data_IF_521057375274
#
_entry.id   IF_521057375274
#
_cell.length_a   1.000
_cell.length_b   1.000
_cell.length_c   1.000
_cell.angle_alpha   90.00
_cell.angle_beta   90.00
_cell.angle_gamma   90.00
#
_symmetry.space_group_name_H-M   'P 1'
#
loop_
_entity.id
_entity.type
_entity.pdbx_description
1 polymer ?
#
# COMPACT_ATOMS: atom_id res chain seq x y z
N UNK A 1 13.66 -1.84 20.84
CA UNK A 1 12.98 -2.96 19.74
C UNK A 1 13.46 -4.43 19.84
N UNK A 2 14.64 -4.38 19.49
CA UNK A 2 15.57 -5.68 19.44
C UNK A 2 15.29 -6.51 20.09
N UNK A 3 15.46 -5.86 21.53
CA UNK A 3 15.31 -7.21 23.09
C UNK A 3 13.92 -7.83 23.36
N UNK A 4 12.65 -7.22 22.67
CA UNK A 4 11.29 -6.99 23.04
C UNK A 4 11.14 -8.85 22.49
N UNK A 5 10.21 -9.30 23.13
CA UNK A 5 9.36 -10.77 22.56
C UNK A 5 9.05 -10.34 21.44
N UNK A 6 9.20 -11.31 20.26
CA UNK A 6 8.53 -11.20 18.87
C UNK A 6 6.97 -10.77 19.12
N UNK A 7 6.11 -11.25 20.01
CA UNK A 7 4.93 -11.70 19.79
C UNK A 7 4.42 -10.40 20.63
N UNK A 8 5.17 -9.26 21.49
CA UNK A 8 5.02 -8.40 21.84
C UNK A 8 5.38 -7.05 20.99
N UNK A 9 6.43 -7.40 19.99
CA UNK A 9 6.89 -6.14 18.83
C UNK A 9 5.54 -5.50 18.33
N UNK A 10 4.68 -6.33 17.83
CA UNK A 10 3.51 -5.86 16.93
C UNK A 10 2.46 -4.46 18.26
N UNK A 11 2.64 -4.30 19.55
CA UNK A 11 1.60 -3.65 20.41
C UNK A 11 2.44 -2.21 20.58
N UNK A 12 3.42 -2.11 20.02
CA UNK A 12 4.19 -0.69 19.44
C UNK A 12 3.22 0.22 18.24
N UNK A 13 3.15 -0.21 17.41
CA UNK A 13 1.86 0.25 16.98
C UNK A 13 1.65 1.42 16.95
N UNK A 14 0.47 1.32 18.02
CA UNK A 14 -0.16 2.81 18.39
C UNK A 14 0.74 3.97 19.07
N UNK A 15 1.94 3.59 19.21
CA UNK A 15 2.81 4.71 19.64
C UNK A 15 3.79 5.15 18.58
N UNK A 16 3.64 4.49 17.37
CA UNK A 16 4.40 4.76 15.80
C UNK A 16 3.31 5.81 15.16
N UNK A 17 2.65 5.86 15.59
CA UNK A 17 1.43 6.98 14.79
C UNK A 17 1.97 7.45 14.57
N UNK A 18 2.37 8.56 15.20
CA UNK A 18 3.26 9.58 14.67
C UNK A 18 3.91 9.97 13.70
N UNK A 19 5.14 8.76 13.47
CA UNK A 19 6.10 8.70 12.79
C UNK A 19 5.51 8.21 11.59
N UNK A 20 4.89 6.89 11.46
CA UNK A 20 3.62 6.19 10.01
C UNK A 20 2.97 7.79 9.50
N UNK A 21 2.26 8.67 10.31
CA UNK A 21 1.98 10.13 9.47
C UNK A 21 3.27 11.11 8.89
N UNK A 22 3.64 10.94 9.54
CA UNK A 22 5.47 11.22 8.98
C UNK A 22 5.97 11.28 7.84
N UNK A 23 6.40 9.66 7.74
CA UNK A 23 6.42 8.89 6.68
C UNK A 23 5.33 9.25 5.61
N UNK A 24 4.15 8.93 5.60
CA UNK A 24 3.42 9.04 4.37
C UNK A 24 3.51 10.86 4.20
N UNK A 25 3.46 11.34 4.79
CA UNK A 25 4.05 13.17 4.64
C UNK A 25 4.86 13.24 4.31
N UNK A 26 6.33 13.07 4.05
CA UNK A 26 7.15 12.96 3.54
C UNK A 26 7.29 12.60 1.77
N UNK A 27 6.47 11.25 1.92
CA UNK A 27 6.73 10.44 0.51
C UNK A 27 5.98 10.78 -0.26
N UNK A 28 4.78 11.82 0.19
CA UNK A 28 3.69 11.59 -0.91
C UNK A 28 4.00 13.23 -1.55
N UNK A 29 4.55 13.55 -2.69
CA UNK A 29 4.57 14.77 -3.63
C UNK A 29 3.07 15.24 -4.05
N UNK A 30 2.59 16.54 -4.08
CA UNK A 30 1.05 16.74 -4.31
C UNK A 30 0.26 16.37 -5.26
N UNK A 31 0.80 15.59 -6.32
CA UNK A 31 0.43 14.11 -7.61
C UNK A 31 0.09 13.08 -6.52
N UNK A 32 1.01 12.94 -6.28
CA UNK A 32 0.64 11.26 -5.26
C UNK A 32 -0.44 11.39 -4.31
N UNK A 33 -0.04 12.45 -3.61
CA UNK A 33 -1.58 12.91 -2.47
C UNK A 33 -3.02 12.64 -3.51
N UNK A 34 -3.10 13.20 -4.84
CA UNK A 34 -3.81 13.63 -5.22
C UNK A 34 -4.33 11.89 -5.12
N UNK A 35 -3.52 10.63 -6.03
CA UNK A 35 -3.84 9.43 -6.32
C UNK A 35 -4.11 8.79 -5.03
N UNK A 36 -3.40 9.04 -3.89
CA UNK A 36 -3.75 8.01 -2.55
C UNK A 36 -5.37 8.61 -2.57
N UNK A 37 -5.75 10.09 -2.40
CA UNK A 37 -7.15 10.51 -2.16
C UNK A 37 -8.25 9.50 -3.50
N UNK A 38 -8.00 9.23 -4.73
CA UNK A 38 -8.60 8.75 -5.16
C UNK A 38 -8.76 6.88 -5.00
N UNK A 39 -7.70 6.48 -4.48
CA UNK A 39 -7.73 5.51 -3.73
C UNK A 39 -8.36 4.82 -2.44
N UNK A 40 -8.27 5.84 -2.28
CA UNK A 40 -8.83 6.08 -0.42
C UNK A 40 -10.42 6.06 -0.71
N UNK A 41 -11.17 7.13 -1.54
CA UNK A 41 -12.39 7.02 -2.32
C UNK A 41 -12.67 6.05 -2.88
N UNK A 42 -11.78 4.89 -3.68
CA UNK A 42 -12.63 4.19 -4.66
C UNK A 42 -12.73 2.67 -3.33
N UNK A 43 -11.88 2.68 -2.08
CA UNK A 43 -12.12 1.86 -1.52
C UNK A 43 -13.23 2.27 -0.66
N UNK A 44 -13.40 3.27 -0.13
CA UNK A 44 -14.41 3.43 0.75
C UNK A 44 -16.22 3.44 -0.14
N UNK A 45 -15.72 3.35 -1.37
CA UNK A 45 -17.48 3.40 -2.19
C UNK A 45 -17.09 1.56 -2.56
N UNK A 46 -16.24 1.39 -2.88
CA UNK A 46 -16.50 0.20 -3.46
C UNK A 46 -16.19 -1.57 -2.74
N UNK A 47 -15.71 -1.28 -1.24
CA UNK A 47 -15.14 -2.53 -0.69
C UNK A 47 -16.51 -2.14 1.19
N UNK A 48 -17.75 -3.22 0.48
CA UNK A 48 -18.41 -3.23 1.55
C UNK A 48 -18.44 -4.17 2.50
N UNK A 49 -17.21 -4.37 3.36
CA UNK A 49 -16.84 -5.54 4.32
C UNK A 49 -16.92 -5.26 5.69
N UNK A 50 -17.45 -5.97 6.40
CA UNK A 50 -17.75 -6.00 7.88
C UNK A 50 -16.76 -5.45 8.56
N UNK A 51 -14.91 -5.75 8.09
CA UNK A 51 -14.02 -5.24 8.19
C UNK A 51 -13.06 -5.28 6.97
N UNK A 52 -12.97 -4.24 6.90
CA UNK A 52 -12.29 -3.40 5.80
C UNK A 52 -10.86 -3.34 5.51
N UNK A 53 -9.62 -3.54 5.17
CA UNK A 53 -8.31 -3.24 5.26
C UNK A 53 -8.01 -2.37 5.75
N UNK A 54 -6.77 -1.59 6.50
CA UNK A 54 -6.41 -0.52 6.59
C UNK A 54 -6.48 0.62 5.46
N UNK A 55 -6.88 2.05 5.51
CA UNK A 55 -6.23 2.98 4.46
C UNK A 55 -4.71 3.40 4.74
N UNK A 56 -4.15 2.53 5.39
CA UNK A 56 -2.45 2.45 5.54
C UNK A 56 -2.15 2.01 4.49
N UNK A 57 -2.50 0.38 4.53
CA UNK A 57 -1.83 -0.60 3.50
C UNK A 57 -2.18 -0.16 2.27
N UNK A 58 -2.89 1.09 1.83
CA UNK A 58 -3.30 1.31 0.17
C UNK A 58 -2.53 2.88 0.15
N UNK A 59 -2.70 3.27 1.19
CA UNK A 59 -1.15 4.34 1.36
C UNK A 59 0.27 4.01 0.48
N UNK A 60 0.63 2.93 1.81
CA UNK A 60 1.50 2.52 1.62
C UNK A 60 2.03 1.95 -0.14
N UNK A 61 1.27 1.09 -0.39
CA UNK A 61 0.82 0.55 -1.52
C UNK A 61 1.26 1.41 -2.83
N UNK A 62 0.58 2.35 -2.81
CA UNK A 62 0.33 3.93 -3.55
C UNK A 62 1.94 4.40 -3.65
N UNK A 63 2.18 4.36 -2.91
CA UNK A 63 3.93 5.26 -2.61
C UNK A 63 5.03 4.19 -3.19
N UNK A 64 5.09 3.00 -2.79
CA UNK A 64 5.67 2.02 -3.16
C UNK A 64 5.61 1.76 -4.50
N UNK A 65 4.63 1.49 -5.39
CA UNK A 65 4.55 1.64 -6.62
C UNK A 65 4.92 3.15 -7.76
N UNK A 66 4.64 4.20 -6.61
CA UNK A 66 5.23 5.09 -6.96
C UNK A 66 6.66 4.81 -7.29
N UNK A 67 7.37 4.82 -6.02
CA UNK A 67 9.07 4.67 -6.11
C UNK A 67 9.59 3.34 -7.11
N UNK A 68 8.77 2.92 -6.97
CA UNK A 68 9.16 2.08 -8.15
C UNK A 68 9.48 2.29 -9.84
N UNK A 69 8.36 2.53 -9.72
CA UNK A 69 8.48 3.82 -11.43
C UNK A 69 9.05 4.92 -11.61
N UNK A 70 10.31 4.93 -10.49
CA UNK A 70 11.15 6.08 -10.60
C UNK A 70 10.68 7.40 -9.66
N UNK A 71 9.89 7.05 -9.25
CA UNK A 71 9.31 8.62 -8.38
C UNK A 71 8.89 9.68 -9.72
N UNK A 72 8.20 10.07 -10.54
CA UNK A 72 7.90 10.85 -11.24
C UNK A 72 7.41 11.89 -10.48
N UNK A 73 7.63 13.42 -10.69
CA UNK A 73 7.27 14.46 -10.19
C UNK A 73 5.75 14.87 -10.74
N UNK A 74 5.75 14.09 -12.25
CA UNK A 74 4.22 14.30 -13.02
C UNK A 74 3.70 13.21 -13.27
N UNK A 75 2.84 12.75 -13.48
CA UNK A 75 1.71 11.50 -14.16
C UNK A 75 0.70 11.51 -14.08
N UNK A 76 -0.26 10.67 -15.11
CA UNK A 76 -1.70 10.47 -15.45
C UNK A 76 -2.48 10.02 -14.07
N UNK A 77 -3.02 10.78 -13.19
CA UNK A 77 -4.09 10.33 -12.13
C UNK A 77 -4.78 8.76 -12.58
N UNK A 78 -4.87 8.69 -13.76
CA UNK A 78 -5.39 7.06 -14.45
C UNK A 78 -4.47 6.39 -14.56
N UNK A 79 -3.18 6.60 -15.00
CA UNK A 79 -2.00 5.31 -14.58
C UNK A 79 -1.51 5.12 -14.03
N UNK A 80 -1.70 5.68 -12.40
CA UNK A 80 -1.17 5.64 -11.10
C UNK A 80 -2.42 4.89 -10.81
N UNK A 81 -3.90 5.33 -10.68
CA UNK A 81 -4.83 4.75 -10.54
C UNK A 81 -4.49 3.08 -11.14
N UNK A 82 -4.58 2.78 -12.38
CA UNK A 82 -4.57 1.40 -13.04
C UNK A 82 -3.37 0.70 -12.31
N UNK A 83 -2.54 1.27 -12.18
CA UNK A 83 -1.04 0.71 -11.39
C UNK A 83 -1.54 -0.30 -10.17
N UNK A 84 -1.91 0.74 -9.29
CA UNK A 84 -2.27 0.20 -7.84
C UNK A 84 -3.50 -0.75 -8.21
N UNK A 85 -4.36 -0.45 -8.61
CA UNK A 85 -5.90 -1.49 -9.26
C UNK A 85 -5.68 -3.32 -9.57
N UNK A 86 -4.03 -2.90 -10.85
CA UNK A 86 -3.71 -4.37 -10.94
C UNK A 86 -2.32 -4.59 -9.89
N UNK A 87 -1.61 -4.47 -8.88
CA UNK A 87 -1.47 -4.57 -7.80
C UNK A 87 -2.77 -5.09 -6.91
N UNK A 88 -3.67 -4.58 -6.82
CA UNK A 88 -4.64 -5.02 -5.47
C UNK A 88 -5.35 -6.23 -6.49
N UNK A 89 -5.76 -6.41 -7.66
CA UNK A 89 -6.09 -7.55 -8.25
C UNK A 89 -5.35 -8.75 -8.26
N UNK A 90 -4.00 -8.83 -7.93
CA UNK A 90 -3.14 -10.05 -7.56
C UNK A 90 -2.36 -9.38 -6.70
N UNK A 91 -3.46 -9.15 -5.29
CA UNK A 91 -2.50 -8.68 -3.54
C UNK A 91 -1.96 -10.19 -3.65
N UNK A 92 -1.88 -11.51 -3.88
CA UNK A 92 -1.00 -12.32 -3.41
C UNK A 92 0.27 -12.32 -3.93
N UNK A 93 0.59 -11.36 -4.66
CA UNK A 93 2.22 -11.12 -5.35
C UNK A 93 2.57 -9.85 -4.34
N UNK A 94 2.11 -9.03 -3.59
CA UNK A 94 2.14 -8.03 -3.16
C UNK A 94 3.56 -8.21 -2.25
N UNK A 95 4.92 -7.83 -2.67
CA UNK A 95 5.81 -7.56 -1.32
C UNK A 95 6.48 -6.48 -1.59
N UNK A 96 6.10 -5.47 -0.23
CA UNK A 96 6.52 -4.45 -0.49
C UNK A 96 7.15 -3.96 1.20
N UNK A 97 8.48 -3.40 1.07
CA UNK A 97 9.49 -3.30 2.12
C UNK A 97 9.94 -1.70 1.95
N UNK A 98 10.39 -1.50 3.19
CA UNK A 98 10.85 0.33 2.88
C UNK A 98 11.92 -0.01 3.87
N UNK A 99 12.91 1.22 3.59
CA UNK A 99 14.30 0.94 4.33
C UNK A 99 15.09 1.99 5.32
N UNK A 100 13.70 3.01 5.46
CA UNK A 100 14.12 4.22 5.56
C UNK A 100 14.36 4.60 7.32
N UNK A 101 13.50 3.79 8.11
CA UNK A 101 13.65 4.03 9.29
C UNK A 101 14.47 2.55 10.15
N UNK A 102 14.87 1.63 9.08
CA UNK A 102 15.77 0.35 9.61
C UNK A 102 16.28 -0.52 8.67
N UNK A 103 17.51 -0.95 9.33
CA UNK A 103 18.12 -1.77 8.50
C UNK A 103 17.67 -3.05 7.96
N UNK A 104 18.00 -3.42 6.54
CA UNK A 104 17.99 -4.90 6.13
C UNK A 104 17.59 -5.67 6.67
N UNK A 105 18.66 -6.06 7.58
CA UNK A 105 18.65 -7.05 8.50
C UNK A 105 17.96 -6.95 10.08
N UNK A 106 17.09 -6.04 10.29
CA UNK A 106 16.01 -6.24 10.82
C UNK A 106 14.62 -7.17 10.44
N UNK A 107 14.99 -7.55 9.19
CA UNK A 107 13.41 -8.20 8.68
C UNK A 107 13.37 -9.73 8.99
N UNK A 108 12.25 -9.81 9.38
CA UNK A 108 11.91 -11.66 8.95
C UNK A 108 11.31 -11.49 7.67
N UNK A 109 11.76 -12.72 7.42
CA UNK A 109 11.66 -13.63 5.85
C UNK A 109 10.18 -13.79 5.65
N UNK A 110 9.70 -13.13 5.21
CA UNK A 110 7.87 -12.96 5.05
C UNK A 110 7.57 -13.94 3.53
N UNK A 111 7.36 -15.17 3.72
CA UNK A 111 6.76 -16.51 2.84
C UNK A 111 5.76 -15.89 2.25
N UNK A 112 4.41 -14.88 2.69
CA UNK A 112 3.44 -14.80 1.78
C UNK A 112 3.15 -13.40 1.30
N UNK A 113 2.05 -12.81 0.96
CA UNK A 113 1.77 -11.13 0.55
C UNK A 113 2.25 -10.21 2.06
N UNK A 114 2.59 -9.41 1.64
CA UNK A 114 3.07 -8.69 3.01
C UNK A 114 3.37 -6.94 2.49
N UNK A 115 2.99 -6.15 3.03
CA UNK A 115 3.57 -4.35 3.15
C UNK A 115 4.05 -4.40 4.77
N UNK A 116 5.64 -4.59 4.75
CA UNK A 116 5.64 -4.23 5.94
C UNK A 116 6.12 -2.45 6.20
N UNK A 117 5.16 -2.46 7.69
CA UNK A 117 5.28 -0.87 8.19
C UNK A 117 6.88 -0.52 7.97
N UNK A 118 6.92 0.62 7.33
CA UNK A 118 8.26 1.88 7.24
C UNK A 118 8.34 2.44 8.31
N UNK A 119 7.78 2.05 9.71
CA UNK A 119 8.43 2.30 10.96
C UNK A 119 8.47 1.23 12.01
N UNK A 120 7.99 0.08 11.64
CA UNK A 120 7.99 -1.34 12.54
C UNK A 120 8.43 -2.47 11.42
N UNK A 121 9.41 -2.83 12.02
CA UNK A 121 9.86 -3.69 10.75
C UNK A 121 9.37 -5.17 10.87
N UNK A 122 8.54 -5.61 12.02
CA UNK A 122 7.53 -6.68 12.79
C UNK A 122 6.20 -6.75 12.08
N UNK A 123 5.72 -4.98 11.42
CA UNK A 123 4.60 -5.07 11.10
C UNK A 123 3.99 -5.36 9.85
N UNK A 124 3.31 -6.85 9.58
CA UNK A 124 2.77 -6.57 8.23
C UNK A 124 1.62 -5.97 8.17
N UNK A 125 1.08 -4.95 7.59
CA UNK A 125 -0.08 -4.19 7.61
C UNK A 125 -1.20 -4.92 6.33
N UNK A 126 -0.77 -5.53 5.85
CA UNK A 126 -1.39 -6.25 4.82
C UNK A 126 -2.56 -7.11 5.82
N UNK A 127 -2.06 -7.78 6.79
CA UNK A 127 -2.88 -8.79 7.68
C UNK A 127 -3.38 -9.70 7.62
N UNK A 128 -3.45 -10.03 6.19
CA UNK A 128 -4.75 -11.41 5.57
C UNK A 128 -5.30 -12.27 6.27
N UNK A 129 -4.77 -12.50 7.64
CA UNK A 129 -6.02 -13.17 8.50
C UNK A 129 -7.04 -12.43 9.18
N UNK A 130 -6.79 -11.20 9.15
CA UNK A 130 -7.88 -10.24 9.97
C UNK A 130 -8.87 -9.23 8.62
N UNK A 131 -8.51 -9.40 7.40
CA UNK A 131 -9.01 -8.33 6.25
C UNK A 131 -9.54 -9.32 5.20
N UNK A 132 -10.47 -8.84 4.29
CA UNK A 132 -11.02 -9.73 3.25
C UNK A 132 -10.28 -9.37 1.98
N UNK A 133 -8.99 -9.33 2.10
CA UNK A 133 -8.27 -8.83 0.47
C UNK A 133 -8.68 -9.94 -1.01
N UNK A 134 -9.64 -10.45 -0.57
CA UNK A 134 -10.24 -11.63 -1.74
C UNK A 134 -11.44 -10.47 -2.16
N UNK A 135 -12.23 -9.54 -1.66
CA UNK A 135 -13.19 -8.92 -2.13
C UNK A 135 -12.65 -7.22 -2.84
N UNK A 136 -11.28 -7.26 -1.94
CA UNK A 136 -10.27 -6.04 -2.81
C UNK A 136 -10.31 -6.16 -3.93
N UNK A 137 -9.53 -7.72 -4.36
CA UNK A 137 -9.14 -8.15 -5.40
C UNK A 137 -10.05 -8.06 -6.38
N UNK A 138 -10.96 -8.98 -5.93
CA UNK A 138 -12.61 -9.00 -6.81
C UNK A 138 -12.91 -7.17 -7.67
N UNK A 139 -13.03 -6.84 -6.45
CA UNK A 139 -13.23 -5.19 -6.81
C UNK A 139 -12.91 -4.65 -8.08
N UNK A 140 -11.01 -4.65 -7.57
CA UNK A 140 -10.23 -4.38 -8.57
C UNK A 140 -10.34 -4.68 -9.58
N UNK A 141 -10.48 -6.06 -10.09
CA UNK A 141 -10.56 -6.55 -11.76
C UNK A 141 -11.81 -6.21 -12.18
N UNK A 142 -12.55 -5.69 -11.52
CA UNK A 142 -14.31 -5.16 -11.74
C UNK A 142 -13.89 -3.95 -12.64
N UNK A 143 -13.05 -3.06 -11.32
CA UNK A 143 -13.01 -1.31 -11.65
C UNK A 143 -11.98 -1.03 -13.27
N UNK A 144 -10.93 -2.27 -12.96
CA UNK A 144 -10.03 -2.33 -14.40
C UNK A 144 -10.79 -3.20 -15.50
N UNK A 145 -11.98 -3.11 -15.46
CA UNK A 145 -12.68 -3.28 -16.51
C UNK A 145 -13.34 -2.34 -17.50
N UNK A 146 -13.60 -1.07 -16.27
CA UNK A 146 -14.39 0.11 -16.60
C UNK A 146 -13.49 0.94 -18.07
N UNK A 147 -14.18 1.34 -19.19
CA UNK A 147 -13.40 1.94 -19.95
C UNK A 147 -11.83 2.97 -20.19
N UNK A 148 -12.26 4.03 -19.03
CA UNK A 148 -11.46 4.37 -18.23
C UNK A 148 -10.22 3.69 -17.95
N UNK A 149 -10.46 2.81 -17.13
CA UNK A 149 -8.92 1.86 -17.08
C UNK A 149 -8.41 1.25 -18.02
N UNK A 150 -9.31 0.96 -18.95
CA UNK A 150 -8.78 0.51 -20.06
C UNK A 150 -7.67 0.90 -20.97
N UNK A 151 -7.41 2.04 -20.98
CA UNK A 151 -7.17 3.34 -21.77
C UNK A 151 -6.18 3.92 -21.18
N UNK A 152 -6.34 3.82 -19.82
CA UNK A 152 -4.76 3.99 -18.96
C UNK A 152 -3.92 3.32 -19.06
N UNK A 153 -2.26 3.58 -18.88
CA UNK A 153 -1.18 2.87 -18.99
C UNK A 153 -0.64 1.77 -17.91
N UNK A 154 -0.34 0.94 -17.15
CA UNK A 154 0.68 0.18 -16.36
C UNK A 154 1.92 0.50 -15.66
N UNK A 155 2.06 1.71 -16.01
CA UNK A 155 2.76 2.48 -15.27
C UNK A 155 2.85 3.90 -14.89
N UNK A 156 3.49 4.90 -13.58
CA UNK A 156 3.59 5.88 -13.62
C UNK A 156 4.07 7.27 -14.61
N UNK A 157 5.28 6.71 -14.90
CA UNK A 157 6.07 7.00 -16.01
C UNK A 157 5.54 6.32 -17.75
N UNK A 158 4.82 6.73 -18.27
CA UNK A 158 5.16 6.77 -19.60
C UNK A 158 4.95 8.01 -20.03
N UNK A 159 6.61 8.47 -20.98
CA UNK A 159 6.44 9.43 -21.50
C UNK A 159 5.25 9.16 -22.94
#
# INVERSE_FOLDING_TARGET
MRDCPVAERKFFTPSLTKTQRGFVKSETPAQLKRLIQYVKHWKTSMIKVKSPPSSYSFELLAIYLWQQDGKPQTFKIENGLRRVMEQLADYQSIKVEFFEYYNHNMHQRHIGPHIIDPVNPFSNVLDVSNSDWSAVALNARNYLKQAEMRNATSRFCDL
#
